data_IF_466749466725
#
_entry.id   IF_466749466725
#
_cell.length_a   1.000
_cell.length_b   1.000
_cell.length_c   1.000
_cell.angle_alpha   90.00
_cell.angle_beta   90.00
_cell.angle_gamma   90.00
#
_symmetry.space_group_name_H-M   'P 1'
#
loop_
_entity.id
_entity.type
_entity.pdbx_description
1 polymer ?
#
# COMPACT_ATOMS: atom_id res chain seq x y z
N UNK A 1 15.46 -3.56 -18.28
CA UNK A 1 14.33 -4.19 -17.63
C UNK A 1 13.16 -3.09 -18.07
N UNK A 2 11.74 -3.58 -18.51
CA UNK A 2 10.80 -3.02 -18.36
C UNK A 2 9.84 -3.27 -16.93
N UNK A 3 8.80 -2.66 -16.73
CA UNK A 3 7.69 -2.81 -15.65
C UNK A 3 7.93 -4.22 -14.65
N UNK A 4 9.20 -4.06 -13.86
CA UNK A 4 9.60 -4.70 -13.19
C UNK A 4 8.96 -4.94 -11.56
N UNK A 5 8.19 -4.13 -11.64
CA UNK A 5 7.39 -3.88 -10.37
C UNK A 5 6.04 -4.02 -10.58
N UNK A 6 5.88 -4.99 -11.40
CA UNK A 6 4.88 -5.91 -11.59
C UNK A 6 5.21 -7.70 -11.63
N UNK A 7 6.77 -7.87 -10.63
CA UNK A 7 7.24 -9.20 -10.71
C UNK A 7 7.13 -8.94 -9.22
N UNK A 8 6.16 -10.24 -8.58
CA UNK A 8 5.81 -10.35 -7.06
C UNK A 8 7.10 -11.33 -6.60
N UNK A 9 7.29 -10.88 -5.70
CA UNK A 9 8.30 -11.64 -4.77
C UNK A 9 9.57 -11.10 -4.66
N UNK A 10 10.53 -11.29 -3.74
CA UNK A 10 12.10 -10.71 -3.90
C UNK A 10 12.69 -10.99 -4.96
N UNK A 11 12.93 -12.30 -5.65
CA UNK A 11 13.05 -12.48 -7.07
C UNK A 11 12.57 -13.10 -7.71
N UNK A 12 13.05 -13.72 -9.14
CA UNK A 12 12.30 -14.73 -10.31
C UNK A 12 13.66 -15.39 -10.88
N UNK A 13 13.85 -16.28 -10.80
CA UNK A 13 15.14 -17.05 -11.70
C UNK A 13 15.11 -16.11 -12.96
N UNK A 14 13.99 -15.52 -13.57
CA UNK A 14 14.79 -14.48 -14.62
C UNK A 14 15.43 -13.14 -14.14
N UNK A 15 14.73 -12.19 -12.94
CA UNK A 15 15.43 -11.71 -12.77
C UNK A 15 17.35 -11.60 -12.12
N UNK A 16 17.22 -12.94 -11.35
CA UNK A 16 18.51 -13.58 -11.14
C UNK A 16 19.38 -13.77 -13.01
N UNK A 17 18.98 -14.53 -13.20
CA UNK A 17 19.60 -14.96 -14.50
C UNK A 17 19.94 -13.44 -15.22
N UNK A 18 19.35 -12.11 -15.43
CA UNK A 18 19.80 -11.30 -15.84
C UNK A 18 21.00 -10.60 -15.25
N UNK A 19 20.64 -10.01 -13.99
CA UNK A 19 21.59 -9.85 -12.90
C UNK A 19 22.83 -10.55 -12.73
N UNK A 20 22.64 -12.19 -12.74
CA UNK A 20 24.30 -12.82 -12.75
C UNK A 20 25.22 -12.99 -14.20
N UNK A 21 23.94 -12.45 -15.32
CA UNK A 21 24.55 -12.32 -16.13
C UNK A 21 25.69 -11.57 -16.96
N UNK A 22 25.45 -10.43 -15.80
CA UNK A 22 26.04 -8.99 -16.41
C UNK A 22 27.78 -9.07 -15.50
N UNK A 23 28.14 -10.16 -14.94
CA UNK A 23 29.94 -10.53 -14.82
C UNK A 23 30.26 -10.99 -16.33
N UNK A 24 29.93 -11.29 -16.98
CA UNK A 24 30.59 -11.65 -18.34
C UNK A 24 30.81 -10.17 -18.89
N UNK A 25 30.86 -8.93 -18.16
CA UNK A 25 30.77 -7.62 -19.10
C UNK A 25 31.74 -6.47 -18.22
N UNK A 26 32.84 -5.99 -18.85
CA UNK A 26 33.52 -4.92 -18.03
C UNK A 26 33.02 -4.19 -17.62
N UNK A 27 31.94 -3.62 -18.03
CA UNK A 27 31.28 -2.37 -17.49
C UNK A 27 29.46 -2.26 -17.85
N UNK A 28 28.98 -3.44 -16.95
CA UNK A 28 27.70 -3.79 -17.20
C UNK A 28 26.98 -2.57 -16.19
N UNK A 29 25.69 -2.38 -17.30
CA UNK A 29 24.79 -1.75 -16.93
C UNK A 29 23.09 -2.11 -16.98
N UNK A 30 22.63 -1.64 -15.68
CA UNK A 30 21.36 -2.31 -15.51
C UNK A 30 20.52 -1.34 -15.51
N UNK A 31 19.23 -0.57 -16.73
CA UNK A 31 18.43 0.13 -16.49
C UNK A 31 17.33 -0.64 -16.46
N UNK A 32 16.21 0.25 -15.10
CA UNK A 32 15.28 -0.24 -15.00
C UNK A 32 13.80 0.83 -14.86
N UNK A 33 13.21 0.49 -15.86
CA UNK A 33 11.81 1.75 -15.94
C UNK A 33 11.16 0.80 -15.45
N UNK A 34 9.60 1.38 -14.39
CA UNK A 34 8.41 1.29 -14.02
C UNK A 34 7.90 1.69 -13.18
N UNK A 35 6.70 1.21 -12.87
CA UNK A 35 5.86 1.91 -11.52
C UNK A 35 6.55 1.04 -10.35
N UNK A 36 6.22 1.76 -9.74
CA UNK A 36 6.57 0.77 -8.09
C UNK A 36 6.13 -0.74 -7.81
N UNK A 37 6.60 -1.48 -7.61
CA UNK A 37 5.97 -2.71 -7.10
C UNK A 37 4.89 -2.33 -5.69
N UNK A 38 3.94 -3.23 -5.81
CA UNK A 38 2.57 -3.23 -4.78
C UNK A 38 2.85 -3.32 -3.58
N UNK A 39 3.86 -4.31 -3.34
CA UNK A 39 4.28 -4.77 -1.71
C UNK A 39 5.63 -4.34 -1.57
N UNK A 40 5.90 -4.13 -0.27
CA UNK A 40 7.38 -3.64 0.51
C UNK A 40 8.25 -4.79 -0.12
N UNK A 41 7.84 -5.88 -0.01
CA UNK A 41 8.40 -7.94 -0.19
C UNK A 41 8.79 -7.80 -1.64
N UNK A 42 8.43 -7.04 -2.63
CA UNK A 42 8.76 -7.28 -4.10
C UNK A 42 10.07 -6.74 -4.24
N UNK A 43 10.76 -7.51 -5.28
CA UNK A 43 12.29 -7.15 -6.10
C UNK A 43 12.63 -5.95 -6.64
N UNK A 44 11.50 -5.23 -6.75
CA UNK A 44 11.54 -3.75 -7.43
C UNK A 44 11.56 -2.80 -6.05
N UNK A 45 10.86 -2.86 -4.83
CA UNK A 45 10.56 -2.50 -3.36
C UNK A 45 12.27 -2.35 -2.93
N UNK A 46 12.70 -3.82 -3.14
CA UNK A 46 13.67 -4.34 -2.13
C UNK A 46 15.27 -3.25 -3.21
N UNK A 47 15.00 -3.11 -4.13
CA UNK A 47 16.13 -2.09 -4.93
C UNK A 47 16.05 -1.02 -4.86
N UNK A 48 14.71 -0.56 -4.69
CA UNK A 48 14.70 0.95 -4.86
C UNK A 48 14.89 1.07 -2.98
N UNK A 49 14.54 0.49 -1.84
CA UNK A 49 14.44 0.69 -0.63
C UNK A 49 16.34 0.40 -0.66
N UNK A 50 17.22 0.09 -0.97
CA UNK A 50 18.49 -0.25 -0.89
C UNK A 50 19.39 0.90 -1.75
N UNK A 51 19.02 1.34 -3.20
CA UNK A 51 19.30 2.45 -3.22
C UNK A 51 19.07 3.68 -2.94
N UNK A 52 18.38 3.97 -2.46
CA UNK A 52 18.11 4.92 -1.15
C UNK A 52 18.57 4.91 -0.31
N UNK A 53 19.18 4.08 0.23
CA UNK A 53 19.73 4.00 1.72
C UNK A 53 21.28 3.64 1.59
N UNK A 54 21.65 2.87 0.93
CA UNK A 54 23.81 2.16 0.32
C UNK A 54 24.46 3.66 0.27
N UNK A 55 23.77 4.57 -0.55
CA UNK A 55 24.83 5.60 -0.63
C UNK A 55 25.97 5.07 -2.03
N UNK A 56 25.79 3.91 -2.49
CA UNK A 56 26.35 3.24 -3.55
C UNK A 56 26.35 4.35 -4.68
N UNK A 57 27.76 4.98 -5.00
CA UNK A 57 27.95 5.71 -6.16
C UNK A 57 27.72 5.10 -7.17
N UNK A 58 27.41 3.71 -7.80
CA UNK A 58 27.04 2.70 -8.87
C UNK A 58 25.68 3.17 -8.84
N UNK A 59 24.70 3.30 -8.21
CA UNK A 59 23.48 2.91 -7.87
C UNK A 59 22.89 4.46 -7.70
N UNK A 60 22.02 4.95 -9.24
CA UNK A 60 20.89 6.20 -9.23
C UNK A 60 19.60 5.56 -9.53
N UNK A 61 18.48 6.41 -8.36
CA UNK A 61 17.34 6.01 -8.55
C UNK A 61 16.49 7.36 -8.19
N UNK A 62 16.04 7.64 -9.79
CA UNK A 62 14.41 8.72 -9.67
C UNK A 62 13.55 8.05 -9.51
N UNK A 63 12.27 8.26 -8.38
CA UNK A 63 11.36 7.96 -7.59
C UNK A 63 10.48 9.08 -7.75
N UNK A 64 9.66 9.16 -8.64
CA UNK A 64 8.69 9.76 -8.77
C UNK A 64 7.09 9.87 -8.16
N UNK A 65 6.82 9.32 -7.12
CA UNK A 65 5.97 8.99 -6.55
C UNK A 65 4.65 10.00 -5.79
N UNK A 66 3.72 9.70 -5.20
CA UNK A 66 2.81 10.80 -4.69
C UNK A 66 2.98 10.46 -2.89
N UNK A 67 2.92 10.94 -1.93
CA UNK A 67 3.43 10.20 -0.82
C UNK A 67 2.08 9.40 0.17
N UNK A 68 2.76 8.88 0.62
CA UNK A 68 2.09 7.42 1.30
C UNK A 68 0.74 8.07 1.51
N UNK A 69 0.78 8.87 2.62
CA UNK A 69 -1.16 9.13 2.28
C UNK A 69 -1.61 10.46 2.16
N UNK A 70 -1.20 10.35 0.66
CA UNK A 70 -1.87 11.37 0.11
C UNK A 70 -3.66 11.63 -0.48
N UNK A 71 -4.19 12.61 -0.48
CA UNK A 71 -5.34 12.66 -0.30
C UNK A 71 -5.28 12.03 -2.64
N UNK A 72 -6.26 11.12 -2.46
CA UNK A 72 -6.21 10.47 -4.43
C UNK A 72 -6.38 11.56 -5.44
N UNK A 73 -7.31 12.55 -4.72
CA UNK A 73 -7.50 13.61 -5.43
C UNK A 73 -6.67 15.41 -5.32
N UNK A 74 -5.85 15.13 -4.57
CA UNK A 74 -4.73 16.13 -4.57
C UNK A 74 -3.92 16.47 -6.46
N UNK A 75 -4.14 17.71 -6.63
CA UNK A 75 -3.23 17.76 -7.88
C UNK A 75 -1.85 17.79 -8.18
N UNK A 76 -1.49 18.61 -6.36
CA UNK A 76 0.04 18.72 -6.30
C UNK A 76 0.69 17.04 -6.19
N UNK A 77 -0.05 16.07 -6.01
CA UNK A 77 0.75 14.41 -6.06
C UNK A 77 0.23 13.93 -7.15
N UNK A 78 -0.22 14.50 -8.15
CA UNK A 78 -0.32 14.14 -9.38
C UNK A 78 0.86 14.29 -10.31
N UNK A 79 1.19 15.75 -9.92
CA UNK A 79 2.48 16.53 -10.51
C UNK A 79 3.53 15.33 -9.84
N UNK A 80 3.50 14.97 -8.85
CA UNK A 80 4.47 14.45 -8.33
C UNK A 80 4.81 13.37 -8.51
N UNK A 81 3.89 12.41 -8.74
CA UNK A 81 3.85 11.17 -9.38
C UNK A 81 3.89 11.01 -10.71
N UNK A 82 3.50 12.23 -11.66
CA UNK A 82 3.82 12.43 -12.73
C UNK A 82 4.30 13.44 -13.50
N UNK A 83 5.59 13.33 -13.70
CA UNK A 83 6.19 14.60 -14.17
C UNK A 83 6.04 15.12 -15.34
N UNK A 84 5.70 14.13 -16.43
CA UNK A 84 4.78 14.83 -17.54
C UNK A 84 3.41 14.74 -18.03
N UNK A 85 2.66 15.11 -16.57
CA UNK A 85 1.76 15.45 -16.36
C UNK A 85 1.07 17.32 -17.19
N UNK A 86 0.22 17.16 -18.03
CA UNK A 86 0.03 18.62 -18.95
C UNK A 86 1.22 18.70 -20.47
N UNK A 87 2.09 17.78 -19.90
CA UNK A 87 2.81 17.93 -21.16
C UNK A 87 2.33 17.12 -22.49
N UNK A 88 2.37 15.32 -21.99
CA UNK A 88 2.40 14.30 -23.12
C UNK A 88 1.44 13.61 -22.52
N UNK A 89 1.08 13.68 -20.92
CA UNK A 89 0.04 12.74 -20.14
C UNK A 89 -0.80 13.91 -19.78
N UNK A 90 -2.47 13.23 -20.13
CA UNK A 90 -3.37 13.76 -20.26
C UNK A 90 -3.72 14.53 -18.71
N UNK A 91 -3.92 15.62 -18.15
CA UNK A 91 -4.42 15.38 -17.23
C UNK A 91 -5.94 14.95 -16.88
N UNK A 92 -6.91 15.71 -17.58
CA UNK A 92 -7.58 15.51 -18.35
C UNK A 92 -8.94 13.83 -17.99
N UNK A 93 -7.44 13.10 -18.54
CA UNK A 93 -7.58 11.22 -18.56
C UNK A 93 -7.57 10.60 -17.32
N UNK A 94 -6.13 11.32 -16.61
CA UNK A 94 -5.82 10.99 -15.12
C UNK A 94 -7.10 11.62 -13.96
N UNK A 95 -7.72 12.39 -13.90
CA UNK A 95 -8.72 13.07 -13.32
C UNK A 95 -9.69 12.26 -13.25
N UNK A 96 -10.00 11.99 -14.92
CA UNK A 96 -11.35 10.73 -14.89
C UNK A 96 -10.87 9.38 -14.29
N UNK A 97 -10.03 8.62 -14.39
CA UNK A 97 -9.37 7.32 -13.81
C UNK A 97 -9.45 7.94 -12.92
N UNK A 98 -8.95 8.44 -11.57
CA UNK A 98 -8.63 9.04 -10.18
C UNK A 98 -10.47 8.82 -9.32
N UNK A 99 -11.11 9.94 -10.44
CA UNK A 99 -12.77 10.19 -9.96
C UNK A 99 -13.24 8.89 -9.92
N UNK A 100 -13.02 7.89 -10.91
CA UNK A 100 -13.83 6.26 -11.00
C UNK A 100 -13.58 5.86 -9.76
N UNK A 101 -12.02 5.74 -9.23
CA UNK A 101 -11.20 5.39 -8.42
C UNK A 101 -11.96 5.41 -7.10
N UNK A 102 -12.19 6.79 -6.83
CA UNK A 102 -12.95 7.22 -5.77
C UNK A 102 -14.27 6.86 -5.44
N UNK A 103 -15.01 6.30 -6.34
CA UNK A 103 -16.12 5.77 -6.74
C UNK A 103 -16.35 4.93 -5.93
N UNK A 104 -15.22 3.70 -6.82
CA UNK A 104 -15.23 2.33 -6.37
C UNK A 104 -14.17 1.79 -5.99
N UNK A 105 -14.52 1.48 -4.29
CA UNK A 105 -13.08 0.83 -3.71
C UNK A 105 -12.25 -0.05 -4.17
N UNK A 106 -12.66 -0.95 -4.59
CA UNK A 106 -11.84 -1.67 -5.14
C UNK A 106 -10.94 -1.58 -6.35
N UNK A 107 -10.87 -0.45 -7.09
CA UNK A 107 -9.87 0.04 -8.08
C UNK A 107 -9.01 1.31 -6.92
N UNK A 108 -9.10 1.17 -5.68
CA UNK A 108 -8.18 2.57 -5.39
C UNK A 108 -7.06 2.36 -5.28
N UNK A 109 -6.51 1.04 -4.72
CA UNK A 109 -5.21 0.94 -4.38
C UNK A 109 -4.79 0.13 -5.86
N UNK A 110 -5.44 -0.09 -6.80
CA UNK A 110 -4.84 -0.16 -8.19
C UNK A 110 -4.35 1.11 -8.72
N UNK A 111 -5.64 2.28 -8.63
CA UNK A 111 -5.05 3.24 -9.13
C UNK A 111 -4.03 3.63 -8.57
N UNK A 112 -3.93 4.08 -7.05
CA UNK A 112 -2.74 4.26 -6.17
C UNK A 112 -1.39 4.15 -6.70
N UNK A 113 -1.55 2.84 -6.90
CA UNK A 113 -0.14 2.05 -7.56
C UNK A 113 -0.03 2.63 -8.87
N UNK A 114 -0.84 2.40 -10.10
CA UNK A 114 -0.38 2.61 -11.09
C UNK A 114 -0.65 3.82 -11.74
N UNK A 115 -1.25 4.94 -10.99
CA UNK A 115 -1.45 6.07 -11.23
C UNK A 115 -0.53 6.71 -10.43
N UNK A 116 -0.43 7.26 -9.03
CA UNK A 116 -0.04 7.71 -8.11
C UNK A 116 1.06 7.23 -8.27
N UNK A 117 1.84 6.04 -8.52
CA UNK A 117 3.23 4.84 -8.12
C UNK A 117 3.32 5.11 -6.88
N UNK A 118 2.22 4.89 -6.04
CA UNK A 118 2.66 4.18 -4.78
C UNK A 118 3.10 2.93 -4.50
N UNK A 119 3.40 2.78 -3.33
CA UNK A 119 2.96 1.36 -2.75
C UNK A 119 1.74 1.38 -1.96
N UNK A 120 0.96 -0.06 -1.81
CA UNK A 120 0.21 -0.68 -1.47
C UNK A 120 0.54 -1.79 -0.43
N UNK A 121 0.73 -1.54 0.78
CA UNK A 121 1.31 -2.65 1.68
C UNK A 121 0.53 -3.73 1.98
N UNK A 122 -0.31 -4.16 1.26
CA UNK A 122 -1.18 -5.47 0.73
C UNK A 122 -1.70 -5.63 -0.29
N UNK A 123 -2.04 -7.06 -1.08
CA UNK A 123 -2.36 -7.66 -2.09
C UNK A 123 -3.52 -7.65 -2.22
N UNK A 124 -3.87 -7.40 -1.62
CA UNK A 124 -5.97 -7.02 -1.62
C UNK A 124 -6.47 -6.34 -0.54
N UNK A 125 -6.58 -5.33 -0.34
CA UNK A 125 -7.42 -5.01 0.87
C UNK A 125 -8.20 -5.07 0.90
N UNK A 126 -9.27 -6.34 2.01
CA UNK A 126 -10.46 -6.47 1.69
C UNK A 126 -11.56 -4.80 1.93
N UNK A 127 -11.12 -4.10 2.32
CA UNK A 127 -11.46 -2.37 2.11
C UNK A 127 -10.53 -1.57 2.21
N UNK A 128 -10.86 -0.23 1.36
CA UNK A 128 -10.61 0.59 0.75
C UNK A 128 -9.43 1.32 2.12
N UNK A 129 -8.18 1.76 2.16
CA UNK A 129 -7.76 2.55 3.62
C UNK A 129 -8.70 4.13 3.80
N UNK A 130 -9.12 4.86 2.80
CA UNK A 130 -10.03 5.98 2.91
C UNK A 130 -11.43 5.09 3.80
N UNK A 131 -12.37 3.65 3.22
CA UNK A 131 -12.95 3.52 3.97
C UNK A 131 -12.74 3.38 5.19
N UNK A 132 -11.94 2.22 6.09
CA UNK A 132 -11.28 2.03 6.96
C UNK A 132 -11.00 3.47 8.13
N UNK A 133 -10.00 4.21 7.44
CA UNK A 133 -10.02 5.74 8.27
C UNK A 133 -11.75 6.32 8.59
N UNK A 134 -12.70 6.44 7.47
CA UNK A 134 -14.11 6.94 7.96
C UNK A 134 -14.40 6.32 9.03
N UNK A 135 -14.44 4.87 9.52
CA UNK A 135 -14.65 4.20 10.72
C UNK A 135 -13.74 4.50 11.70
N UNK A 136 -12.63 5.25 11.74
CA UNK A 136 -11.88 5.46 13.44
C UNK A 136 -12.12 5.98 14.19
N UNK A 137 -13.24 6.60 14.60
CA UNK A 137 -13.86 7.49 15.60
C UNK A 137 -13.52 6.60 16.59
N UNK A 138 -13.41 6.94 17.89
CA UNK A 138 -13.40 6.61 19.25
C UNK A 138 -14.84 5.43 19.68
N UNK A 139 -14.79 4.63 20.01
CA UNK A 139 -16.11 3.66 20.18
C UNK A 139 -16.66 4.40 21.69
N UNK A 140 -18.13 4.56 21.63
CA UNK A 140 -18.70 5.46 22.94
C UNK A 140 -18.54 4.59 23.88
N UNK A 141 -18.00 4.52 24.82
CA UNK A 141 -17.61 3.22 26.06
C UNK A 141 -18.91 3.80 26.65
N UNK A 142 -19.94 4.55 26.88
CA UNK A 142 -21.27 4.45 27.78
C UNK A 142 -22.18 3.32 27.27
N UNK A 143 -22.38 3.27 26.12
CA UNK A 143 -22.78 2.14 25.72
C UNK A 143 -22.36 0.45 25.90
N UNK A 144 -21.33 0.29 26.15
CA UNK A 144 -20.77 -1.15 26.98
C UNK A 144 -21.24 -1.00 28.35
N UNK A 145 -21.28 -0.44 28.89
CA UNK A 145 -22.25 -0.28 30.10
C UNK A 145 -23.77 -0.23 30.78
N UNK A 146 -24.10 0.16 29.60
CA UNK A 146 -25.46 0.87 30.09
C UNK A 146 -26.64 -0.36 29.89
N UNK A 147 -26.18 -1.78 29.76
CA UNK A 147 -27.02 -2.44 30.03
C UNK A 147 -27.62 -3.32 28.39
N UNK A 148 -27.22 -2.63 27.98
CA UNK A 148 -27.34 -3.64 26.05
C UNK A 148 -26.77 -4.98 26.21
N UNK A 149 -27.27 -5.91 25.05
CA UNK A 149 -26.20 -6.67 24.90
C UNK A 149 -25.01 -6.26 23.85
N UNK A 150 -23.91 -6.68 24.73
CA UNK A 150 -22.79 -7.06 24.01
C UNK A 150 -22.11 -7.61 23.16
N UNK A 151 -22.07 -8.16 21.94
CA UNK A 151 -21.45 -9.17 21.86
C UNK A 151 -20.01 -9.43 21.48
N UNK A 152 -19.24 -10.81 21.17
CA UNK A 152 -18.07 -10.82 22.06
C UNK A 152 -17.49 -11.85 20.85
N UNK A 153 -16.43 -11.49 19.81
CA UNK A 153 -15.74 -12.67 19.10
C UNK A 153 -14.23 -12.56 19.88
N UNK A 154 -13.95 -14.22 20.00
CA UNK A 154 -12.51 -14.32 19.91
C UNK A 154 -11.79 -15.26 19.33
N UNK A 155 -10.35 -14.45 18.79
CA UNK A 155 -9.61 -15.30 17.74
C UNK A 155 -8.73 -15.65 18.75
N UNK A 156 -7.91 -17.25 18.53
CA UNK A 156 -7.04 -17.44 19.67
C UNK A 156 -5.63 -17.78 18.69
N UNK A 157 -4.93 -17.58 18.81
CA UNK A 157 -3.55 -18.21 18.09
C UNK A 157 -2.67 -19.20 19.39
N UNK A 158 -1.93 -20.55 18.33
CA UNK A 158 -1.55 -21.69 18.93
C UNK A 158 -0.04 -20.68 18.97
N UNK A 159 0.95 -19.97 17.82
CA UNK A 159 2.19 -19.97 18.18
C UNK A 159 2.34 -18.47 17.32
N UNK A 160 3.44 -17.59 18.35
CA UNK A 160 3.53 -16.60 16.81
C UNK A 160 2.96 -15.50 15.90
N UNK A 161 1.52 -15.57 16.99
CA UNK A 161 0.72 -15.34 16.03
C UNK A 161 -0.12 -14.31 16.82
N UNK A 162 -1.18 -13.16 16.58
CA UNK A 162 -2.09 -12.50 17.44
C UNK A 162 -3.18 -13.18 18.11
N UNK A 163 -3.37 -12.87 19.16
CA UNK A 163 -4.74 -13.42 19.50
C UNK A 163 -5.46 -12.24 20.11
N UNK A 164 -6.90 -12.16 19.75
CA UNK A 164 -7.63 -10.54 19.45
C UNK A 164 -9.42 -11.27 20.23
N UNK A 165 -9.39 -10.19 20.79
CA UNK A 165 -11.04 -10.06 21.56
C UNK A 165 -11.15 -8.52 21.28
N UNK A 166 -12.45 -8.85 20.13
CA UNK A 166 -13.52 -7.82 19.82
C UNK A 166 -14.51 -7.68 20.58
N UNK A 167 -14.99 -6.60 21.36
CA UNK A 167 -16.72 -6.30 21.74
C UNK A 167 -17.36 -5.28 20.59
N UNK A 168 -18.75 -5.70 20.38
CA UNK A 168 -19.49 -4.98 20.01
C UNK A 168 -20.91 -4.20 20.27
N UNK A 169 -21.36 -3.26 20.01
CA UNK A 169 -22.31 -3.15 20.76
C UNK A 169 -22.72 -1.95 19.60
N UNK A 170 -24.13 -1.82 19.03
CA UNK A 170 -25.20 -1.57 18.33
C UNK A 170 -25.68 -0.07 19.22
N UNK A 171 -25.27 1.16 18.60
CA UNK A 171 -26.01 2.59 19.09
C UNK A 171 -27.09 2.26 18.70
N UNK A 172 -28.27 3.70 19.48
CA UNK A 172 -29.37 3.88 19.34
C UNK A 172 -29.41 4.37 17.54
N UNK A 173 -28.55 4.89 17.16
CA UNK A 173 -28.47 5.31 15.80
C UNK A 173 -28.27 4.33 14.47
N UNK A 174 -27.99 3.32 14.87
CA UNK A 174 -27.46 2.00 14.05
C UNK A 174 -26.22 1.84 13.59
N UNK A 175 -25.47 2.74 14.53
CA UNK A 175 -24.03 2.53 14.33
C UNK A 175 -23.04 1.25 14.90
N UNK A 176 -22.56 0.56 14.56
CA UNK A 176 -22.35 -0.33 15.29
C UNK A 176 -20.21 0.15 16.08
N UNK A 177 -20.50 0.06 17.67
CA UNK A 177 -18.89 0.39 18.04
C UNK A 177 -18.46 -0.84 18.41
N UNK A 178 -16.94 -0.72 17.84
CA UNK A 178 -15.85 -1.77 18.22
C UNK A 178 -14.85 -1.34 19.26
N UNK A 179 -14.77 -2.32 20.20
CA UNK A 179 -13.62 -2.05 21.21
C UNK A 179 -12.64 -3.63 21.25
N UNK A 180 -11.78 -3.62 20.15
CA UNK A 180 -10.48 -4.79 19.89
C UNK A 180 -9.34 -4.35 21.19
N UNK A 181 -9.10 -5.74 21.47
CA UNK A 181 -7.66 -6.03 22.82
C UNK A 181 -7.36 -6.92 21.28
N UNK A 182 -5.98 -6.84 21.52
CA UNK A 182 -5.00 -7.59 20.77
C UNK A 182 -4.14 -7.85 21.35
N UNK A 183 -3.61 -8.65 21.72
CA UNK A 183 -2.26 -9.53 21.97
C UNK A 183 -1.26 -10.08 21.23
N UNK A 184 -0.17 -9.86 21.53
CA UNK A 184 0.69 -10.49 20.82
C UNK A 184 2.14 -11.25 21.48
N UNK A 185 2.31 -12.59 21.38
CA UNK A 185 3.12 -12.88 22.03
C UNK A 185 4.21 -11.93 22.76
N UNK A 186 5.14 -12.49 23.60
CA UNK A 186 6.11 -11.87 24.01
C UNK A 186 7.25 -12.38 23.44
N UNK A 187 8.66 -11.75 22.81
CA UNK A 187 9.69 -12.37 21.95
C UNK A 187 10.78 -12.56 23.01
#
# INVERSE_FOLDING_TARGET
LDEVGQVQGPTTPFIEAITTSQGAHENPMLLVISTQAASDADCLSLWIDDALRSGDPHTVCHLHAADKDADLMDPVQWKKANPALGTFRSETDLLNQLTKASRIPALENSARNLLLNQRISMESLWLAPSVWKSCSAPPDMSLFCDGRPVAAGLDLSQRNDLTALALSVEGDDGEVHILPFVFAPET
#
